data_IF_531404490230
#
_entry.id   IF_531404490230
#
_cell.length_a   1.000
_cell.length_b   1.000
_cell.length_c   1.000
_cell.angle_alpha   90.00
_cell.angle_beta   90.00
_cell.angle_gamma   90.00
#
_symmetry.space_group_name_H-M   'P 1'
#
loop_
_entity.id
_entity.type
_entity.pdbx_description
1 polymer ?
#
# COMPACT_ATOMS: atom_id res chain seq x y z
N UNK A 1 5.17 4.14 -5.02
CA UNK A 1 3.91 3.44 -5.44
C UNK A 1 3.05 3.74 -7.22
N UNK A 2 2.39 3.14 -7.64
CA UNK A 2 2.42 3.90 -9.26
C UNK A 2 0.90 4.14 -9.22
N UNK A 3 0.69 5.21 -9.88
CA UNK A 3 -0.91 5.55 -9.80
C UNK A 3 -1.71 5.45 -11.29
N UNK A 4 -2.65 4.30 -11.67
CA UNK A 4 -3.34 4.57 -12.66
C UNK A 4 -4.40 4.79 -12.76
N UNK A 5 -4.54 5.69 -13.96
CA UNK A 5 -6.16 6.19 -14.01
C UNK A 5 -6.77 4.94 -14.78
N UNK A 6 -8.17 4.82 -14.61
CA UNK A 6 -8.89 3.45 -14.63
C UNK A 6 -10.21 4.25 -14.79
N UNK A 7 -11.24 3.24 -16.03
CA UNK A 7 -12.61 3.42 -16.35
C UNK A 7 -13.02 2.20 -16.44
N UNK A 8 -14.38 2.56 -15.40
CA UNK A 8 -15.59 1.12 -15.49
C UNK A 8 -16.66 1.82 -15.86
N UNK A 9 -17.47 0.98 -15.79
CA UNK A 9 -19.16 1.14 -16.47
C UNK A 9 -19.73 1.28 -14.85
N UNK A 10 -20.12 2.22 -14.25
CA UNK A 10 -20.81 3.04 -13.53
C UNK A 10 -22.69 1.81 -13.35
N UNK A 11 -22.93 2.74 -12.18
CA UNK A 11 -24.64 2.11 -11.92
C UNK A 11 -25.92 2.95 -12.89
N UNK A 12 -25.33 4.06 -13.88
CA UNK A 12 -25.97 3.98 -14.84
C UNK A 12 -25.81 3.80 -16.23
N UNK A 13 -24.76 2.98 -15.84
CA UNK A 13 -24.11 2.53 -17.48
C UNK A 13 -23.09 3.49 -18.02
N UNK A 14 -23.10 4.67 -17.03
CA UNK A 14 -21.84 5.80 -17.84
C UNK A 14 -21.06 5.37 -17.46
N UNK A 15 -19.57 5.89 -17.94
CA UNK A 15 -18.25 5.44 -17.46
C UNK A 15 -17.63 6.47 -16.13
N UNK A 16 -17.75 5.55 -15.24
CA UNK A 16 -17.03 6.19 -13.65
C UNK A 16 -15.53 6.04 -13.98
N UNK A 17 -14.87 7.10 -13.81
CA UNK A 17 -13.29 7.62 -13.77
C UNK A 17 -12.84 7.25 -12.16
N UNK A 18 -11.61 6.75 -12.16
CA UNK A 18 -11.02 6.48 -10.93
C UNK A 18 -9.31 6.39 -11.13
N UNK A 19 -8.18 6.11 -10.03
CA UNK A 19 -7.19 6.25 -9.92
C UNK A 19 -7.42 4.97 -8.50
N UNK A 20 -6.23 3.78 -9.24
CA UNK A 20 -5.64 2.62 -8.60
C UNK A 20 -4.17 2.97 -8.19
N UNK A 21 -4.30 3.15 -6.79
CA UNK A 21 -3.04 3.25 -5.94
C UNK A 21 -2.22 1.78 -5.85
N UNK A 22 -1.37 1.39 -6.61
CA UNK A 22 -0.61 0.01 -6.60
C UNK A 22 0.59 0.32 -5.33
N UNK A 23 1.03 -0.76 -4.14
CA UNK A 23 2.29 -0.77 -3.93
C UNK A 23 3.24 -1.14 -5.19
N UNK A 24 4.43 -0.26 -5.01
CA UNK A 24 5.55 -0.34 -5.61
C UNK A 24 6.69 -1.28 -5.17
N UNK A 25 6.27 -1.45 -3.64
CA UNK A 25 7.80 -2.13 -3.32
C UNK A 25 7.27 -2.85 -2.28
N UNK A 26 6.08 -3.10 -1.88
CA UNK A 26 5.51 -3.65 -0.78
C UNK A 26 4.65 -4.72 -1.56
N UNK A 27 4.24 -6.01 -1.39
CA UNK A 27 4.15 -7.12 -1.75
C UNK A 27 2.37 -6.98 -1.51
N UNK A 28 1.79 -6.99 -2.80
CA UNK A 28 -0.06 -6.88 -2.91
C UNK A 28 -0.34 -7.69 -1.51
N UNK A 29 -0.50 -7.16 -0.75
CA UNK A 29 -1.20 -7.65 0.32
C UNK A 29 -2.98 -7.68 0.43
N UNK A 30 -3.42 -6.75 0.36
CA UNK A 30 -4.82 -7.05 0.08
C UNK A 30 -5.86 -5.51 -0.78
N UNK A 31 -7.21 -5.26 -1.31
CA UNK A 31 -7.58 -4.63 -2.26
C UNK A 31 -8.40 -3.88 -1.31
N UNK A 32 -8.71 -2.26 -1.93
CA UNK A 32 -9.49 -1.54 -1.38
C UNK A 32 -10.20 -0.90 -2.14
N UNK A 33 -11.31 -0.41 -1.86
CA UNK A 33 -12.74 0.91 -2.53
C UNK A 33 -12.34 2.00 -1.44
N UNK A 34 -12.08 3.23 -2.02
CA UNK A 34 -12.03 4.42 -1.69
C UNK A 34 -13.58 5.31 -1.87
N UNK A 35 -14.89 5.42 -0.73
CA UNK A 35 -15.73 5.99 -1.31
C UNK A 35 -15.48 7.49 -0.89
N UNK A 36 -14.91 8.22 -1.65
CA UNK A 36 -15.27 9.91 -0.92
C UNK A 36 -15.83 10.81 -0.17
N UNK A 37 -16.15 11.95 -0.25
CA UNK A 37 -16.89 12.56 -0.04
C UNK A 37 -17.61 13.11 -1.34
N UNK A 38 -18.94 13.13 -0.92
CA UNK A 38 -19.80 13.46 -2.70
C UNK A 38 -20.22 14.67 -3.15
N UNK A 39 -18.80 16.02 -2.37
CA UNK A 39 -18.97 17.21 -3.22
C UNK A 39 -17.44 17.31 -3.33
N UNK A 40 -16.67 16.69 -2.91
CA UNK A 40 -15.01 16.56 -3.19
C UNK A 40 -15.03 16.23 -4.55
N UNK A 41 -15.05 14.84 -5.10
CA UNK A 41 -14.48 13.99 -5.88
C UNK A 41 -13.14 13.32 -5.62
N UNK A 42 -12.78 12.50 -6.43
CA UNK A 42 -11.27 11.60 -6.39
C UNK A 42 -10.07 12.74 -5.73
N UNK A 43 -10.34 13.21 -6.26
CA UNK A 43 -8.83 14.18 -6.20
C UNK A 43 -9.15 15.20 -4.64
N UNK A 44 -9.93 14.76 -3.68
CA UNK A 44 -9.89 15.11 -2.55
C UNK A 44 -8.42 14.74 -1.70
N UNK A 45 -7.83 15.92 -0.51
CA UNK A 45 -6.67 15.51 -0.11
C UNK A 45 -6.89 14.64 0.49
N UNK A 46 -8.07 14.11 1.82
CA UNK A 46 -8.14 12.95 2.21
C UNK A 46 -8.28 11.74 1.49
N UNK A 47 -9.19 11.65 0.00
CA UNK A 47 -9.15 10.40 -0.71
C UNK A 47 -7.61 10.00 -1.02
N UNK A 48 -7.06 11.45 -1.54
CA UNK A 48 -5.82 11.16 -2.43
C UNK A 48 -4.73 10.54 -1.42
N UNK A 49 -4.23 10.84 -0.16
CA UNK A 49 -3.38 10.97 0.96
C UNK A 49 -3.57 9.69 1.18
N UNK A 50 -4.85 9.36 2.10
CA UNK A 50 -5.33 7.94 2.27
C UNK A 50 -5.36 6.64 1.37
N UNK A 51 -5.37 6.64 -0.09
CA UNK A 51 -5.23 5.76 -0.77
C UNK A 51 -3.69 5.37 -0.98
N UNK A 52 -3.46 6.43 -1.02
CA UNK A 52 -1.60 6.54 -1.39
C UNK A 52 -1.18 5.81 -0.29
N UNK A 53 -0.89 5.79 1.07
CA UNK A 53 -0.24 5.41 2.28
C UNK A 53 -1.10 4.17 2.80
N UNK A 54 -2.25 3.68 2.23
CA UNK A 54 -3.14 2.50 2.33
C UNK A 54 -2.26 1.47 1.16
N UNK A 55 -1.67 1.93 0.06
CA UNK A 55 -0.76 1.61 -0.91
C UNK A 55 0.47 1.22 -0.17
N UNK A 56 1.04 2.54 0.12
CA UNK A 56 2.44 1.99 0.96
C UNK A 56 3.06 0.52 2.02
N UNK A 57 1.30 0.70 2.64
CA UNK A 57 1.11 -0.83 3.33
C UNK A 57 0.72 -1.88 2.53
N UNK A 58 0.51 -2.16 1.36
CA UNK A 58 0.53 -3.32 0.66
C UNK A 58 -1.22 -3.40 0.06
N UNK A 59 -1.73 -2.36 0.43
CA UNK A 59 -3.35 -2.63 0.05
C UNK A 59 -3.49 -1.62 -0.75
N UNK A 60 -3.70 -1.97 -1.94
CA UNK A 60 -4.03 -1.42 -3.38
C UNK A 60 -5.58 -0.86 -2.76
N UNK A 61 -5.57 0.67 -3.61
CA UNK A 61 -6.69 1.31 -3.23
C UNK A 61 -7.17 1.79 -3.89
N UNK A 62 -8.45 1.61 -5.00
CA UNK A 62 -9.05 2.20 -5.73
C UNK A 62 -9.77 3.11 -4.81
N UNK A 63 -9.49 4.57 -5.48
CA UNK A 63 -10.96 6.07 -5.62
C UNK A 63 -11.36 6.08 -7.12
N UNK A 64 -12.67 6.67 -7.21
CA UNK A 64 -13.12 7.26 -8.13
C UNK A 64 -14.29 7.91 -8.36
N UNK A 65 -14.48 8.95 -9.05
CA UNK A 65 -15.57 9.92 -9.20
C UNK A 65 -17.06 9.11 -9.30
N UNK A 66 -18.05 9.42 -8.42
CA UNK A 66 -19.26 9.10 -8.45
C UNK A 66 -19.98 9.33 -9.49
N UNK A 67 -20.75 8.55 -10.34
CA UNK A 67 -21.50 8.83 -11.31
C UNK A 67 -21.99 10.96 -11.75
N UNK A 68 -21.37 11.47 -12.44
CA UNK A 68 -21.94 12.75 -12.70
C UNK A 68 -20.87 13.70 -11.90
N UNK A 69 -19.92 12.85 -11.16
CA UNK A 69 -18.95 13.78 -10.32
C UNK A 69 -17.21 13.71 -11.21
N UNK A 70 -16.97 15.10 -11.17
CA UNK A 70 -15.17 14.75 -11.60
C UNK A 70 -15.42 14.57 -12.86
N UNK A 71 -14.94 13.44 -13.35
CA UNK A 71 -14.24 13.03 -14.53
C UNK A 71 -15.55 12.12 -14.67
N UNK A 72 -16.34 11.83 -14.48
CA UNK A 72 -17.13 10.54 -14.39
C UNK A 72 -18.18 11.14 -15.45
N UNK A 73 -18.87 10.28 -15.63
CA UNK A 73 -20.31 10.21 -16.73
C UNK A 73 -21.53 10.39 -16.15
N UNK A 74 -22.34 11.22 -16.28
CA UNK A 74 -24.09 11.12 -15.93
C UNK A 74 -24.42 12.14 -15.13
N UNK A 75 -25.54 12.40 -14.62
CA UNK A 75 -25.68 13.51 -13.97
C UNK A 75 -26.30 13.23 -12.70
N UNK A 76 -25.05 13.67 -11.64
CA UNK A 76 -25.30 13.72 -10.48
C UNK A 76 -26.66 14.14 -9.41
N UNK A 77 -27.25 14.96 -10.43
CA UNK A 77 -28.79 15.71 -9.96
C UNK A 77 -29.44 15.10 -10.35
N UNK A 78 -29.33 13.86 -11.06
CA UNK A 78 -30.53 12.63 -11.06
C UNK A 78 -30.08 11.73 -10.35
N UNK A 79 -29.08 10.90 -9.69
CA UNK A 79 -28.39 9.88 -9.22
C UNK A 79 -29.08 9.84 -7.86
N UNK A 80 -30.04 9.27 -7.07
CA UNK A 80 -29.93 9.11 -5.94
C UNK A 80 -28.57 8.89 -4.98
N UNK A 81 -29.14 8.83 -3.59
CA UNK A 81 -28.16 7.64 -3.11
C UNK A 81 -27.93 6.45 -2.92
N UNK A 82 -28.97 5.74 -4.06
CA UNK A 82 -29.24 4.59 -4.34
C UNK A 82 -28.11 4.11 -5.30
N UNK A 83 -27.66 5.14 -6.01
CA UNK A 83 -27.14 5.23 -7.60
C UNK A 83 -25.68 5.09 -7.39
N UNK A 84 -25.22 6.10 -5.78
CA UNK A 84 -24.11 6.57 -4.94
C UNK A 84 -23.61 4.80 -4.45
N UNK A 85 -24.78 4.35 -3.66
CA UNK A 85 -24.56 2.62 -3.29
C UNK A 85 -23.96 1.46 -4.76
N UNK A 86 -24.72 1.83 -5.35
CA UNK A 86 -24.72 0.70 -6.62
C UNK A 86 -23.34 1.63 -7.40
N UNK A 87 -23.02 2.16 -7.90
CA UNK A 87 -21.69 2.74 -8.14
C UNK A 87 -20.51 1.96 -7.26
N UNK A 88 -20.36 2.49 -6.10
CA UNK A 88 -19.28 1.37 -5.41
C UNK A 88 -19.24 0.34 -5.14
N UNK A 89 -20.54 -0.41 -5.30
CA UNK A 89 -21.03 -1.96 -5.79
C UNK A 89 -20.07 -2.15 -7.41
N UNK A 90 -20.60 -1.16 -8.08
CA UNK A 90 -19.66 -1.39 -9.75
C UNK A 90 -18.22 -1.30 -9.64
N UNK A 91 -17.68 -0.61 -8.56
CA UNK A 91 -15.82 -0.45 -8.33
C UNK A 91 -15.53 -1.76 -7.84
N UNK A 92 -16.18 -2.35 -6.63
CA UNK A 92 -16.12 -3.50 -6.11
C UNK A 92 -15.95 -4.70 -7.64
N UNK A 93 -16.86 -4.87 -8.41
CA UNK A 93 -17.04 -5.78 -9.11
C UNK A 93 -15.90 -5.53 -10.38
N UNK A 94 -15.48 -4.14 -10.72
CA UNK A 94 -14.79 -3.97 -11.15
C UNK A 94 -13.22 -4.66 -10.94
N UNK A 95 -13.07 -4.24 -9.82
CA UNK A 95 -11.78 -4.48 -9.27
C UNK A 95 -11.79 -6.01 -8.79
N UNK A 96 -13.33 -6.72 -8.06
CA UNK A 96 -12.63 -8.19 -8.39
C UNK A 96 -12.78 -8.88 -9.98
N UNK A 97 -12.83 -8.52 -11.34
CA UNK A 97 -12.63 -9.10 -12.18
C UNK A 97 -11.17 -8.83 -12.93
N UNK A 98 -10.61 -7.61 -12.41
CA UNK A 98 -9.57 -6.94 -12.80
C UNK A 98 -8.32 -7.33 -12.16
N UNK A 99 -8.25 -7.67 -10.90
CA UNK A 99 -7.49 -8.05 -9.84
C UNK A 99 -7.61 -8.64 -9.05
N UNK A 100 -8.19 -8.64 -8.34
CA UNK A 100 -9.46 -9.97 -7.37
C UNK A 100 -10.13 -8.76 -5.99
N UNK A 101 -10.67 -9.72 -5.51
CA UNK A 101 -12.20 -9.48 -4.54
C UNK A 101 -11.24 -8.28 -3.32
N UNK A 102 -11.76 -6.63 -3.62
CA UNK A 102 -11.64 -6.20 -2.18
C UNK A 102 -12.01 -6.44 -1.37
N UNK A 103 -11.33 -6.34 0.04
CA UNK A 103 -11.82 -6.62 1.25
C UNK A 103 -12.19 -5.84 1.95
N UNK A 104 -11.45 -4.37 1.89
CA UNK A 104 -11.63 -3.07 2.89
C UNK A 104 -12.43 -2.26 2.14
N UNK A 105 -13.51 -1.78 2.63
CA UNK A 105 -14.35 -0.25 2.14
C UNK A 105 -14.06 0.27 2.86
N UNK A 106 -13.52 1.77 2.32
CA UNK A 106 -13.00 3.19 3.31
C UNK A 106 -14.08 4.09 2.70
N UNK A 107 -14.70 4.74 3.49
CA UNK A 107 -15.63 5.76 2.85
C UNK A 107 -15.84 6.91 3.76
N UNK A 108 -15.69 8.64 3.16
CA UNK A 108 -15.24 10.02 3.89
C UNK A 108 -16.79 10.46 3.91
N UNK A 109 -17.69 10.95 4.85
CA UNK A 109 -18.54 11.86 5.06
C UNK A 109 -19.78 11.08 4.59
N UNK A 110 -20.31 11.06 3.49
CA UNK A 110 -21.65 10.85 3.01
C UNK A 110 -21.31 9.12 2.18
N UNK A 111 -19.65 9.07 1.73
CA UNK A 111 -19.33 7.85 0.99
C UNK A 111 -18.75 7.06 2.05
N UNK A 112 -18.86 7.13 3.42
CA UNK A 112 -19.08 6.49 4.27
C UNK A 112 -20.22 5.39 4.79
N UNK A 113 -21.37 6.57 4.84
CA UNK A 113 -22.72 6.14 4.54
C UNK A 113 -23.09 4.90 3.64
N UNK A 114 -22.54 5.51 2.22
CA UNK A 114 -22.70 4.80 0.93
C UNK A 114 -21.97 3.41 1.16
N UNK A 115 -21.01 3.58 1.94
CA UNK A 115 -20.00 2.42 2.27
C UNK A 115 -20.39 1.00 2.87
N UNK A 116 -21.41 1.74 3.77
CA UNK A 116 -21.80 0.65 4.79
C UNK A 116 -23.18 -0.12 4.08
N UNK A 117 -23.71 0.64 3.09
CA UNK A 117 -25.05 0.18 2.26
C UNK A 117 -24.41 -0.30 1.28
N UNK A 118 -23.48 -0.50 0.53
CA UNK A 118 -22.96 -1.21 -0.41
C UNK A 118 -22.32 -2.50 0.22
N UNK A 119 -21.49 -2.56 1.11
CA UNK A 119 -20.66 -3.49 2.11
C UNK A 119 -22.04 -4.84 2.24
N UNK A 120 -23.65 -4.55 2.49
CA UNK A 120 -24.56 -5.02 3.24
C UNK A 120 -25.31 -5.94 1.56
N UNK A 121 -24.71 -5.31 0.20
CA UNK A 121 -24.63 -5.92 -0.87
C UNK A 121 -23.79 -6.85 -1.45
N UNK A 122 -22.69 -6.64 -0.98
CA UNK A 122 -21.20 -7.38 -1.66
C UNK A 122 -20.85 -8.52 -0.58
N UNK A 123 -20.67 -10.14 -1.33
CA UNK A 123 -20.13 -10.65 -0.44
C UNK A 123 -18.83 -10.53 -0.45
N UNK A 124 -17.71 -10.97 0.57
CA UNK A 124 -16.48 -10.59 0.37
C UNK A 124 -15.65 -9.52 1.09
N UNK A 125 -16.21 -8.00 1.43
CA UNK A 125 -16.39 -7.19 2.22
C UNK A 125 -16.02 -7.67 3.54
N UNK A 126 -14.88 -7.84 4.19
CA UNK A 126 -14.67 -8.16 5.70
C UNK A 126 -14.28 -6.88 6.65
N UNK A 127 -14.10 -5.58 6.12
CA UNK A 127 -13.86 -4.56 6.71
C UNK A 127 -14.38 -3.34 6.46
N UNK A 128 -15.16 -2.88 6.73
CA UNK A 128 -15.49 -0.89 6.80
C UNK A 128 -14.89 0.06 7.33
N UNK A 129 -14.61 0.85 7.10
CA UNK A 129 -13.90 2.58 7.89
C UNK A 129 -14.52 3.63 7.33
N UNK A 130 -14.83 3.97 8.32
CA UNK A 130 -16.05 5.36 8.03
C UNK A 130 -14.98 6.77 8.65
N UNK A 131 -15.30 7.83 7.78
CA UNK A 131 -14.29 9.08 8.33
C UNK A 131 -15.07 9.82 8.07
N UNK A 132 -15.89 10.72 9.67
CA UNK A 132 -16.67 11.78 9.33
C UNK A 132 -17.77 11.14 8.96
N UNK A 133 -18.60 10.04 9.15
CA UNK A 133 -20.00 9.76 8.11
C UNK A 133 -20.75 10.24 8.90
N UNK A 134 -22.25 10.29 8.42
CA UNK A 134 -23.22 10.66 8.98
C UNK A 134 -23.75 9.23 9.37
N UNK A 135 -24.93 8.81 10.40
CA UNK A 135 -25.27 7.96 10.61
C UNK A 135 -26.93 8.09 9.68
N UNK A 136 -27.65 9.49 9.88
CA UNK A 136 -28.81 9.42 9.97
C UNK A 136 -28.34 10.51 8.23
N UNK A 137 -29.65 10.21 7.51
CA UNK A 137 -29.75 11.09 6.30
C UNK A 137 -30.54 12.32 7.05
N UNK A 138 -31.07 12.24 8.31
CA UNK A 138 -31.94 13.56 8.91
C UNK A 138 -30.74 14.46 8.93
N UNK A 139 -29.11 14.04 9.38
CA UNK A 139 -27.99 15.40 9.45
C UNK A 139 -27.65 15.34 8.34
N UNK A 140 -27.99 14.86 6.99
CA UNK A 140 -27.60 15.26 5.58
C UNK A 140 -28.29 16.30 5.51
N UNK A 141 -29.68 15.98 5.54
CA UNK A 141 -30.45 17.19 5.44
C UNK A 141 -30.57 18.43 5.63
N UNK A 142 -30.44 18.32 7.21
CA UNK A 142 -29.70 19.61 8.27
C UNK A 142 -28.56 20.19 7.82
N UNK A 143 -28.09 20.13 7.07
CA UNK A 143 -26.61 20.34 6.21
C UNK A 143 -26.70 20.41 5.25
N UNK A 144 -28.20 20.55 4.01
CA UNK A 144 -28.33 21.58 3.16
C UNK A 144 -28.63 22.47 3.25
N UNK A 145 -27.96 23.61 2.97
CA UNK A 145 -28.32 25.20 3.15
C UNK A 145 -29.81 25.41 2.58
N UNK A 146 -30.27 26.92 2.83
CA UNK A 146 -31.36 27.32 2.23
C UNK A 146 -31.96 26.75 0.71
N UNK A 147 -32.81 25.81 0.89
CA UNK A 147 -33.22 25.54 -0.79
C UNK A 147 -33.31 26.58 -1.55
N UNK A 148 -32.95 26.52 -2.63
CA UNK A 148 -33.15 28.10 -3.57
C UNK A 148 -33.56 27.41 -5.02
N UNK A 149 -34.77 27.78 -4.80
CA UNK A 149 -35.68 27.78 -6.27
C UNK A 149 -35.68 26.22 -7.10
N UNK A 150 -37.12 25.84 -7.80
CA UNK A 150 -36.77 24.90 -8.67
C UNK A 150 -36.77 26.14 -10.45
N UNK A 151 -35.60 25.76 -10.76
CA UNK A 151 -35.21 25.84 -11.85
C UNK A 151 -34.97 24.26 -12.60
N UNK A 152 -35.63 24.11 -13.69
CA UNK A 152 -35.22 22.75 -14.24
C UNK A 152 -35.49 21.31 -13.33
N UNK A 153 -36.65 21.54 -12.32
CA UNK A 153 -37.13 20.09 -11.65
C UNK A 153 -35.59 20.22 -10.92
N UNK A 154 -34.87 20.56 -9.94
CA UNK A 154 -33.63 20.36 -9.46
C UNK A 154 -33.88 20.99 -8.24
N UNK A 155 -33.54 20.74 -6.81
CA UNK A 155 -33.07 21.73 -5.96
C UNK A 155 -31.84 21.99 -5.53
N UNK A 156 -30.97 23.10 -5.80
CA UNK A 156 -29.98 23.85 -5.26
C UNK A 156 -30.03 23.59 -4.16
N UNK A 157 -28.87 22.76 -3.33
CA UNK A 157 -28.64 22.79 -1.77
C UNK A 157 -27.09 22.88 -1.77
N UNK A 158 -26.34 23.65 -0.44
CA UNK A 158 -25.20 23.96 -0.20
C UNK A 158 -24.37 22.58 0.83
N UNK A 159 -23.65 22.11 0.78
CA UNK A 159 -22.83 20.79 1.13
C UNK A 159 -21.21 21.23 1.66
N UNK A 160 -21.30 21.83 2.88
CA UNK A 160 -19.52 22.15 3.05
C UNK A 160 -18.86 23.68 2.16
N UNK A 161 -19.87 24.65 2.03
CA UNK A 161 -19.63 25.92 1.22
C UNK A 161 -19.80 25.37 -0.69
N UNK A 162 -20.52 24.35 -0.82
CA UNK A 162 -20.03 24.06 -2.18
C UNK A 162 -21.76 24.09 -3.01
N UNK A 163 -22.03 24.65 -3.75
CA UNK A 163 -23.62 24.71 -4.36
C UNK A 163 -23.69 23.76 -5.00
N UNK A 164 -24.69 22.60 -5.12
CA UNK A 164 -25.14 21.29 -6.08
C UNK A 164 -26.50 21.34 -6.49
N UNK A 165 -26.64 20.97 -7.25
CA UNK A 165 -28.24 20.71 -7.90
C UNK A 165 -28.77 18.90 -7.42
N UNK A 166 -29.62 19.00 -7.00
CA UNK A 166 -30.17 17.23 -6.54
C UNK A 166 -31.36 17.50 -6.95
N UNK A 167 -32.03 16.11 -7.75
CA UNK A 167 -33.43 15.89 -7.76
C UNK A 167 -34.25 15.69 -6.47
N UNK A 168 -35.49 15.92 -6.22
CA UNK A 168 -36.27 16.02 -5.45
C UNK A 168 -36.21 14.73 -4.99
N UNK A 169 -36.22 13.43 -5.80
CA UNK A 169 -36.73 12.23 -5.62
C UNK A 169 -35.21 11.41 -4.58
N UNK A 170 -33.94 12.36 -4.81
CA UNK A 170 -32.92 12.61 -4.24
C UNK A 170 -33.03 12.12 -2.37
N UNK A 171 -33.52 13.82 -2.05
CA UNK A 171 -33.88 13.99 -1.12
C UNK A 171 -35.07 12.81 -0.40
N UNK A 172 -36.13 12.60 -1.23
CA UNK A 172 -37.17 11.51 -1.09
C UNK A 172 -35.99 10.26 -0.39
N UNK A 173 -35.64 9.77 -1.61
CA UNK A 173 -34.37 8.39 -1.16
C UNK A 173 -34.08 8.58 0.34
N UNK A 174 -33.31 9.82 0.65
CA UNK A 174 -32.79 9.85 2.06
C UNK A 174 -33.62 10.25 2.91
N UNK A 175 -34.58 10.69 2.79
CA UNK A 175 -35.78 10.83 4.15
C UNK A 175 -36.64 9.18 4.06
N UNK A 176 -36.35 8.47 2.95
CA UNK A 176 -36.82 6.92 3.65
C UNK A 176 -35.66 6.09 3.92
N UNK A 177 -34.67 6.58 3.94
CA UNK A 177 -33.50 5.88 4.55
C UNK A 177 -33.33 6.37 5.88
N UNK A 178 -34.01 7.71 6.44
CA UNK A 178 -33.20 8.08 7.55
C UNK A 178 -34.23 7.23 8.87
N UNK A 179 -34.99 6.46 8.62
CA UNK A 179 -35.89 5.46 9.51
C UNK A 179 -35.06 4.21 9.57
N UNK A 180 -34.13 3.79 8.61
CA UNK A 180 -33.33 2.67 8.79
C UNK A 180 -32.42 2.41 9.99
N UNK A 181 -32.04 1.54 10.56
CA UNK A 181 -30.72 1.05 11.06
C UNK A 181 -29.61 1.11 10.06
N UNK A 182 -29.08 2.12 10.41
CA UNK A 182 -27.74 2.56 9.43
C UNK A 182 -26.59 1.42 9.25
N UNK A 183 -26.45 0.78 9.22
CA UNK A 183 -25.57 -0.79 9.94
C UNK A 183 -26.35 -1.58 9.23
N UNK A 184 -27.78 -1.49 9.09
CA UNK A 184 -28.56 -2.74 9.05
C UNK A 184 -27.85 -3.82 7.84
N UNK A 185 -27.55 -4.87 8.40
CA UNK A 185 -27.27 -5.80 7.57
C UNK A 185 -25.80 -6.14 7.26
N UNK A 186 -24.87 -5.23 7.83
CA UNK A 186 -23.82 -5.11 7.90
C UNK A 186 -23.32 -6.12 8.19
N UNK A 187 -22.00 -7.61 7.31
CA UNK A 187 -21.40 -8.55 8.04
C UNK A 187 -20.06 -8.49 8.25
N UNK A 188 -19.55 -7.07 8.05
CA UNK A 188 -18.12 -6.84 7.96
C UNK A 188 -17.63 -5.86 9.39
N UNK A 189 -16.64 -6.38 9.70
CA UNK A 189 -15.79 -5.35 10.84
C UNK A 189 -15.67 -3.79 10.48
N UNK A 190 -16.38 -3.19 11.76
CA UNK A 190 -16.87 -1.80 11.06
C UNK A 190 -15.43 -0.99 12.32
N UNK A 191 -14.93 0.26 11.34
CA UNK A 191 -14.03 1.08 12.63
C UNK A 191 -14.52 2.42 12.14
N UNK A 192 -15.09 2.88 12.71
CA UNK A 192 -15.43 4.73 12.36
C UNK A 192 -14.49 5.33 13.38
N UNK A 193 -14.22 6.31 11.93
CA UNK A 193 -12.96 7.49 12.78
C UNK A 193 -13.72 8.87 12.70
N UNK A 194 -13.64 9.58 13.73
CA UNK A 194 -14.37 11.03 13.63
C UNK A 194 -13.57 11.93 14.77
N UNK A 195 -13.73 12.73 13.77
CA UNK A 195 -12.95 14.38 15.05
C UNK A 195 -14.43 15.12 16.01
N UNK A 196 -13.85 14.97 17.14
CA UNK A 196 -14.98 15.75 17.91
C UNK A 196 -15.21 16.95 18.15
N UNK A 197 -14.18 17.65 17.41
CA UNK A 197 -14.28 19.28 16.61
C UNK A 197 -15.07 19.48 14.91
N UNK A 198 -15.27 18.06 14.57
CA UNK A 198 -16.35 18.08 13.07
C UNK A 198 -17.15 19.81 13.43
N UNK A 199 -17.34 20.05 12.50
CA UNK A 199 -18.35 21.22 12.06
C UNK A 199 -19.30 21.07 11.75
N UNK A 200 -19.11 19.86 10.24
CA UNK A 200 -19.47 19.72 9.35
C UNK A 200 -20.75 18.42 9.90
N UNK A 201 -20.05 17.22 10.18
CA UNK A 201 -21.22 16.08 10.96
C UNK A 201 -20.19 16.13 12.44
N UNK A 202 -21.36 16.15 13.04
CA UNK A 202 -21.65 16.06 14.86
C UNK A 202 -20.98 15.30 14.73
N UNK A 203 -19.92 14.71 15.99
CA UNK A 203 -19.60 13.60 17.03
C UNK A 203 -20.57 12.35 17.07
N UNK A 204 -21.56 13.15 17.69
CA UNK A 204 -23.11 12.00 17.58
C UNK A 204 -23.42 10.97 16.96
N UNK A 205 -23.30 11.40 15.37
CA UNK A 205 -23.60 10.29 14.57
C UNK A 205 -22.88 9.29 14.56
N UNK A 206 -21.35 9.90 14.58
CA UNK A 206 -20.46 8.65 15.05
C UNK A 206 -20.37 7.74 15.92
N UNK A 207 -20.72 8.02 16.98
CA UNK A 207 -21.44 7.67 17.83
C UNK A 207 -22.63 6.67 17.68
N UNK A 208 -23.55 6.86 17.07
CA UNK A 208 -24.55 6.20 16.57
C UNK A 208 -24.84 5.57 15.84
N UNK A 209 -23.26 5.41 14.67
CA UNK A 209 -22.96 4.78 14.28
C UNK A 209 -22.61 3.27 14.79
N UNK A 210 -21.49 3.59 15.88
CA UNK A 210 -20.73 2.64 16.73
C UNK A 210 -21.85 1.74 17.54
N UNK A 211 -23.01 2.90 17.84
CA UNK A 211 -24.11 1.76 19.11
C UNK A 211 -24.74 0.84 18.31
N UNK A 212 -25.27 1.28 16.88
CA UNK A 212 -26.18 0.61 16.37
C UNK A 212 -25.29 -0.49 15.88
N UNK A 213 -24.11 -0.73 15.75
CA UNK A 213 -23.11 -1.69 14.74
C UNK A 213 -22.80 -2.89 15.74
N UNK A 214 -23.14 -4.04 15.59
CA UNK A 214 -22.50 -5.22 15.96
C UNK A 214 -20.89 -5.80 15.88
N UNK A 215 -20.22 -6.44 16.94
CA UNK A 215 -18.73 -6.68 17.08
C UNK A 215 -18.41 -7.65 15.66
N UNK A 216 -17.39 -7.80 15.09
CA UNK A 216 -16.35 -6.52 15.90
C UNK A 216 -16.88 -5.32 15.21
N UNK A 217 -16.58 -3.96 16.03
CA UNK A 217 -16.66 -2.36 15.74
C UNK A 217 -15.63 -1.87 16.29
N UNK A 218 -15.09 -0.83 16.33
CA UNK A 218 -13.78 -0.08 16.86
C UNK A 218 -14.08 1.44 16.38
N UNK A 219 -14.01 2.29 17.36
CA UNK A 219 -14.24 3.82 17.52
C UNK A 219 -12.68 4.35 17.71
N UNK A 220 -12.21 5.51 16.82
CA UNK A 220 -10.78 5.93 16.86
C UNK A 220 -11.35 7.89 16.45
N UNK A 221 -11.26 8.54 17.81
CA UNK A 221 -10.97 10.01 17.84
C UNK A 221 -10.05 10.42 17.03
N UNK A 222 -10.27 11.52 16.09
CA UNK A 222 -9.46 12.03 14.73
C UNK A 222 -8.84 13.67 15.42
N UNK A 223 -9.23 14.09 17.11
CA UNK A 223 -8.58 14.74 17.83
C UNK A 223 -9.24 16.23 17.04
N UNK A 224 -8.06 16.90 16.91
CA UNK A 224 -8.62 18.47 16.28
C UNK A 224 -8.56 18.18 14.87
N UNK A 225 -8.86 17.36 14.09
CA UNK A 225 -8.58 17.31 12.50
C UNK A 225 -10.46 18.05 12.42
N UNK A 226 -10.25 18.71 11.02
CA UNK A 226 -11.16 18.91 10.66
C UNK A 226 -12.07 17.83 9.47
N UNK A 227 -13.38 18.16 9.15
CA UNK A 227 -14.33 17.30 8.52
C UNK A 227 -13.00 16.67 7.43
N UNK A 228 -12.33 17.24 6.43
CA UNK A 228 -11.65 17.10 5.33
C UNK A 228 -9.86 16.58 4.89
N UNK A 229 -9.87 16.36 6.41
CA UNK A 229 -8.70 16.00 6.71
C UNK A 229 -7.68 16.62 6.42
N UNK A 230 -7.90 17.91 6.47
CA UNK A 230 -6.60 19.21 5.19
C UNK A 230 -5.33 18.92 5.60
N UNK A 231 -5.16 18.53 7.07
CA UNK A 231 -3.51 18.45 7.14
C UNK A 231 -2.88 17.01 7.27
N UNK A 232 -1.60 17.10 6.22
CA UNK A 232 -1.24 16.24 6.01
C UNK A 232 -1.09 14.91 6.89
N UNK A 233 -1.10 15.47 8.19
CA UNK A 233 -0.67 14.43 9.90
C UNK A 233 -1.71 13.76 9.64
N UNK A 234 -3.28 14.57 9.55
CA UNK A 234 -4.46 13.75 10.00
C UNK A 234 -4.88 12.56 8.78
N UNK A 235 -4.36 12.58 7.59
CA UNK A 235 -4.46 11.85 6.98
C UNK A 235 -4.09 10.72 6.69
N UNK A 236 -2.70 10.94 7.17
CA UNK A 236 -1.47 10.17 7.50
C UNK A 236 -1.97 8.99 8.58
N UNK A 237 -2.24 9.80 9.89
CA UNK A 237 -2.57 9.04 10.95
C UNK A 237 -3.76 8.27 10.42
N UNK A 238 -5.12 8.97 9.75
CA UNK A 238 -5.76 8.02 9.67
C UNK A 238 -5.66 6.90 8.98
N UNK A 239 -4.44 6.89 7.81
CA UNK A 239 -4.79 5.32 7.00
C UNK A 239 -3.50 4.94 7.69
N UNK A 240 -2.91 5.36 8.21
CA UNK A 240 -2.10 4.08 9.67
C UNK A 240 -2.79 3.00 10.38
N UNK A 241 -3.88 3.94 10.70
CA UNK A 241 -4.25 3.01 11.45
C UNK A 241 -5.70 2.01 11.04
N UNK A 242 -6.12 2.82 9.73
CA UNK A 242 -7.25 1.93 8.83
C UNK A 242 -6.22 0.53 8.39
N UNK A 243 -4.96 0.79 7.99
CA UNK A 243 -4.32 -0.39 7.42
C UNK A 243 -3.80 -1.36 8.51
N UNK A 244 -3.33 -0.96 9.72
CA UNK A 244 -3.05 -1.80 10.74
C UNK A 244 -4.38 -2.50 11.64
N UNK A 245 -5.51 -1.53 11.74
CA UNK A 245 -6.95 -2.29 11.88
C UNK A 245 -7.76 -3.30 11.19
N UNK A 246 -7.11 -3.25 9.67
CA UNK A 246 -7.91 -3.82 8.65
C UNK A 246 -6.88 -5.37 8.73
N UNK A 247 -5.56 -5.34 8.37
CA UNK A 247 -4.80 -6.57 8.98
C UNK A 247 -5.55 -7.32 9.39
N UNK A 248 -6.38 -7.45 10.67
CA UNK A 248 -7.27 -8.02 11.59
C UNK A 248 -8.06 -9.20 10.73
N UNK A 249 -8.34 -8.06 9.56
CA UNK A 249 -9.82 -9.17 9.02
C UNK A 249 -9.51 -8.89 7.44
N UNK A 250 -8.55 -8.58 6.84
CA UNK A 250 -8.15 -8.62 5.74
C UNK A 250 -7.51 -10.19 5.97
N UNK A 251 -7.83 -10.67 4.62
CA UNK A 251 -7.05 -12.39 3.93
C UNK A 251 -5.56 -11.20 3.89
N UNK A 252 -4.62 -10.98 4.26
CA UNK A 252 -3.63 -10.45 3.73
C UNK A 252 -2.94 -11.47 3.11
N UNK A 253 -2.94 -11.73 1.84
CA UNK A 253 -1.77 -12.83 1.70
C UNK A 253 -0.47 -12.76 2.37
N UNK A 254 -0.85 -14.11 2.90
CA UNK A 254 0.29 -14.76 3.99
C UNK A 254 1.23 -14.41 2.54
N UNK A 255 2.44 -13.67 3.15
CA UNK A 255 3.82 -14.29 2.20
C UNK A 255 4.01 -15.59 2.09
N UNK A 256 3.89 -15.92 0.39
CA UNK A 256 3.95 -16.88 -0.03
C UNK A 256 4.97 -18.04 0.54
N UNK A 257 4.64 -18.73 1.76
CA UNK A 257 5.80 -19.45 2.35
C UNK A 257 5.92 -20.70 2.00
N UNK A 258 5.85 -20.94 0.56
CA UNK A 258 6.30 -22.02 0.18
C UNK A 258 7.45 -22.59 0.56
N UNK A 259 8.36 -21.63 0.97
CA UNK A 259 9.52 -22.67 1.23
C UNK A 259 9.30 -23.68 2.48
N UNK A 260 10.00 -24.86 1.75
CA UNK A 260 9.91 -25.65 3.36
C UNK A 260 9.97 -25.26 4.69
N UNK A 261 8.90 -26.14 5.17
CA UNK A 261 9.40 -26.12 6.85
C UNK A 261 10.64 -26.59 7.71
N UNK A 262 11.32 -27.37 6.84
CA UNK A 262 12.08 -28.08 7.53
C UNK A 262 13.77 -27.62 7.13
N UNK A 263 14.11 -26.15 6.57
CA UNK A 263 15.09 -26.01 6.05
C UNK A 263 15.79 -25.67 7.36
N UNK A 264 17.03 -26.30 7.07
CA UNK A 264 17.74 -26.41 7.73
C UNK A 264 18.81 -25.30 8.29
N UNK A 265 19.53 -24.96 9.35
CA UNK A 265 20.73 -24.08 9.54
C UNK A 265 21.52 -23.98 8.70
N UNK A 266 22.22 -23.03 7.91
CA UNK A 266 23.07 -22.87 6.44
C UNK A 266 22.81 -23.17 5.44
N UNK A 267 20.92 -24.35 5.44
CA UNK A 267 20.55 -24.17 3.96
C UNK A 267 19.63 -22.69 3.37
N UNK A 268 19.64 -22.46 2.57
CA UNK A 268 18.88 -21.32 1.71
C UNK A 268 17.66 -22.19 0.65
N UNK A 269 16.38 -21.69 0.32
CA UNK A 269 15.55 -21.63 -0.49
C UNK A 269 15.35 -20.70 -1.15
N UNK A 270 14.74 -21.14 -2.54
CA UNK A 270 14.85 -20.20 -3.55
C UNK A 270 12.97 -20.72 -4.16
N UNK A 271 12.60 -19.65 -4.61
CA UNK A 271 11.11 -20.40 -5.44
C UNK A 271 10.80 -19.74 -6.26
N UNK A 272 10.03 -19.70 -7.15
CA UNK A 272 9.75 -18.94 -8.14
C UNK A 272 7.73 -18.27 -8.12
N UNK A 273 7.94 -17.39 -8.31
CA UNK A 273 6.37 -17.11 -7.95
C UNK A 273 5.51 -16.02 -9.03
N UNK A 274 6.27 -15.84 -10.26
CA UNK A 274 5.63 -15.49 -11.71
C UNK A 274 5.96 -15.62 -12.68
N UNK A 275 6.51 -17.33 -13.11
CA UNK A 275 7.35 -17.65 -14.54
C UNK A 275 7.99 -16.73 -15.07
N UNK A 276 8.29 -15.34 -14.67
CA UNK A 276 9.52 -14.64 -14.75
C UNK A 276 10.63 -14.57 -13.83
N UNK A 277 11.13 -13.06 -13.60
CA UNK A 277 12.14 -13.50 -12.88
C UNK A 277 11.98 -12.93 -11.22
N UNK A 278 10.72 -12.94 -10.75
CA UNK A 278 10.80 -13.17 -9.32
C UNK A 278 11.03 -14.28 -8.34
N UNK A 279 11.83 -13.94 -7.46
CA UNK A 279 12.39 -15.21 -6.47
C UNK A 279 11.86 -14.44 -4.90
N UNK A 280 11.52 -15.09 -4.22
CA UNK A 280 11.47 -15.31 -2.86
C UNK A 280 13.07 -16.01 -2.47
N UNK A 281 13.48 -15.59 -1.50
CA UNK A 281 14.33 -16.35 -0.61
C UNK A 281 13.95 -16.93 0.51
N UNK A 282 14.72 -17.74 1.44
CA UNK A 282 14.58 -17.84 2.69
C UNK A 282 16.10 -18.56 2.95
N UNK A 283 16.26 -17.63 3.89
CA UNK A 283 17.64 -18.21 5.03
C UNK A 283 17.19 -18.36 6.08
N UNK A 284 16.70 -19.44 7.01
CA UNK A 284 16.06 -19.85 8.32
C UNK A 284 14.81 -19.16 8.56
N UNK A 285 14.66 -17.65 9.30
CA UNK A 285 13.54 -16.86 9.42
C UNK A 285 13.78 -16.01 8.80
N UNK A 286 14.70 -15.84 7.93
CA UNK A 286 15.00 -14.60 7.12
C UNK A 286 14.36 -14.71 6.21
N UNK A 287 13.66 -13.51 5.17
CA UNK A 287 13.19 -13.61 4.27
C UNK A 287 13.85 -12.17 3.22
N UNK A 288 13.91 -12.19 1.68
CA UNK A 288 14.26 -11.65 0.20
C UNK A 288 13.68 -12.07 -0.97
N UNK A 289 13.24 -11.23 -1.20
CA UNK A 289 13.46 -11.04 -2.91
C UNK A 289 14.46 -11.02 -3.57
N UNK A 290 14.38 -11.53 -4.69
CA UNK A 290 15.56 -11.93 -6.15
C UNK A 290 14.51 -11.10 -6.72
N UNK A 291 14.66 -10.30 -8.02
CA UNK A 291 14.40 -10.01 -9.14
C UNK A 291 15.24 -9.58 -10.14
N UNK A 292 15.01 -9.65 -11.72
CA UNK A 292 14.99 -9.11 -12.67
C UNK A 292 14.95 -7.49 -12.48
N UNK A 293 15.90 -6.29 -13.43
CA UNK A 293 15.30 -4.70 -14.03
C UNK A 293 14.02 -5.12 -14.82
N UNK A 294 13.10 -3.71 -14.91
CA UNK A 294 12.47 -3.91 -16.01
C UNK A 294 12.63 -3.91 -17.71
N UNK A 295 13.81 -3.15 -17.42
CA UNK A 295 14.46 -3.56 -19.01
C UNK A 295 14.58 -4.59 -19.34
N UNK A 296 15.05 -5.77 -18.68
CA UNK A 296 15.35 -7.01 -19.39
C UNK A 296 14.02 -8.20 -18.81
N UNK A 297 12.86 -7.46 -18.70
CA UNK A 297 11.99 -8.51 -18.50
C UNK A 297 11.72 -8.61 -17.10
N UNK A 298 12.28 -7.93 -16.24
CA UNK A 298 11.86 -8.57 -14.78
C UNK A 298 11.22 -7.38 -13.68
N UNK A 299 10.50 -7.88 -12.23
CA UNK A 299 9.69 -6.72 -11.78
C UNK A 299 10.38 -5.85 -10.81
N UNK A 300 11.42 -5.30 -11.06
CA UNK A 300 12.37 -4.67 -10.09
C UNK A 300 11.97 -4.82 -8.38
N UNK A 301 11.45 -5.58 -8.02
CA UNK A 301 11.58 -6.21 -6.75
C UNK A 301 12.50 -6.49 -5.58
N UNK A 302 13.63 -6.71 -6.02
CA UNK A 302 14.07 -7.10 -5.25
C UNK A 302 16.27 -6.76 -6.17
N UNK A 303 17.11 -7.40 -5.26
CA UNK A 303 17.96 -6.66 -6.22
C UNK A 303 18.57 -8.14 -6.69
N UNK A 304 19.19 -7.78 -8.09
CA UNK A 304 19.41 -9.21 -9.00
C UNK A 304 20.52 -10.32 -8.34
N UNK A 305 20.82 -11.11 -8.99
CA UNK A 305 21.81 -11.88 -8.50
C UNK A 305 23.52 -12.04 -8.56
N UNK A 306 23.68 -10.94 -9.13
CA UNK A 306 24.80 -10.29 -8.89
C UNK A 306 25.27 -9.14 -7.83
N UNK A 307 24.11 -8.50 -7.68
CA UNK A 307 23.76 -7.51 -6.31
C UNK A 307 24.03 -8.36 -5.29
N UNK A 308 22.74 -9.37 -5.20
CA UNK A 308 23.12 -10.34 -3.83
C UNK A 308 24.75 -10.68 -3.10
N UNK A 309 25.11 -10.87 -4.50
CA UNK A 309 26.54 -11.83 -4.36
C UNK A 309 27.61 -10.74 -4.24
N UNK A 310 27.66 -9.68 -4.65
CA UNK A 310 28.32 -8.33 -4.53
C UNK A 310 28.16 -7.49 -2.78
N UNK A 311 26.11 -8.14 -2.31
CA UNK A 311 25.95 -7.60 -0.91
C UNK A 311 26.01 -8.61 0.42
N UNK A 312 26.35 -9.86 -0.39
CA UNK A 312 27.17 -10.97 0.60
C UNK A 312 28.60 -10.92 0.71
N UNK A 313 29.46 -10.41 -0.44
CA UNK A 313 30.87 -9.87 -0.31
C UNK A 313 30.91 -8.58 0.34
N UNK A 314 30.08 -8.14 0.28
CA UNK A 314 30.40 -6.54 1.31
C UNK A 314 30.12 -6.78 3.01
N UNK A 315 28.83 -7.77 2.98
CA UNK A 315 28.83 -7.64 4.36
C UNK A 315 30.02 -8.11 4.93
N UNK A 316 30.35 -10.10 4.46
CA UNK A 316 31.38 -10.35 4.84
C UNK A 316 32.31 -9.66 5.17
N UNK A 317 32.88 -9.12 4.57
CA UNK A 317 33.98 -7.85 4.32
C UNK A 317 33.94 -7.17 5.51
N UNK A 318 32.69 -6.29 5.92
CA UNK A 318 32.14 -5.24 6.79
C UNK A 318 32.29 -5.69 8.57
N UNK A 319 31.87 -6.90 8.32
CA UNK A 319 31.82 -7.66 9.78
C UNK A 319 33.45 -8.18 9.87
N UNK A 320 34.33 -8.56 9.04
CA UNK A 320 35.22 -9.14 9.19
C UNK A 320 36.46 -8.06 10.03
N UNK A 321 36.39 -6.69 9.15
CA UNK A 321 36.56 -5.67 9.52
C UNK A 321 36.48 -5.51 11.00
N UNK A 322 35.03 -5.33 11.25
CA UNK A 322 34.79 -4.53 12.43
C UNK A 322 35.62 -5.51 13.78
N UNK A 323 35.23 -7.00 13.78
CA UNK A 323 35.71 -8.18 14.22
C UNK A 323 37.24 -8.05 14.43
N UNK A 324 38.12 -7.74 13.48
CA UNK A 324 39.41 -7.73 13.64
C UNK A 324 39.71 -6.44 14.49
N UNK A 325 38.91 -5.11 14.01
CA UNK A 325 39.63 -3.90 14.80
C UNK A 325 38.71 -3.86 16.38
N UNK A 326 37.72 -4.40 16.85
CA UNK A 326 37.79 -4.90 17.80
C UNK A 326 38.39 -5.74 18.22
N UNK A 327 39.22 -6.76 18.03
CA UNK A 327 40.64 -7.74 18.77
C UNK A 327 41.48 -6.97 18.70
N UNK A 328 41.90 -5.65 18.07
CA UNK A 328 43.23 -5.44 17.75
C UNK A 328 42.74 -3.91 18.65
N UNK A 329 42.07 -3.20 19.45
CA UNK A 329 41.39 -1.84 20.11
C UNK A 329 41.56 -1.17 19.21
N UNK A 330 41.09 -1.28 17.95
CA UNK A 330 41.31 0.07 17.06
C UNK A 330 39.90 1.22 17.19
N UNK A 331 40.13 2.25 17.27
CA UNK A 331 38.80 2.84 17.42
C UNK A 331 38.09 3.08 16.29
N UNK A 332 38.02 2.06 15.36
CA UNK A 332 36.91 1.92 13.91
C UNK A 332 35.29 2.36 14.70
N UNK A 333 35.20 3.71 14.25
CA UNK A 333 33.85 4.03 14.32
C UNK A 333 32.93 3.50 13.28
N UNK A 334 32.71 3.46 12.24
CA UNK A 334 32.40 3.06 11.11
C UNK A 334 32.75 2.69 9.83
N UNK A 335 32.21 1.58 9.26
CA UNK A 335 32.86 0.39 8.01
C UNK A 335 31.99 0.60 6.92
N UNK A 336 31.52 1.36 5.61
CA UNK A 336 31.49 1.54 4.23
C UNK A 336 31.74 0.64 3.12
N UNK A 337 31.12 -0.06 2.72
CA UNK A 337 31.61 -0.65 1.89
C UNK A 337 30.87 -0.74 0.57
N UNK A 338 31.68 0.21 -1.04
CA UNK A 338 30.86 -0.38 -1.98
C UNK A 338 31.48 -1.27 -2.75
N UNK A 339 30.45 -1.94 -3.95
CA UNK A 339 30.98 -2.62 -4.84
C UNK A 339 30.35 -2.93 -6.24
N UNK A 340 31.41 -2.47 -6.61
CA UNK A 340 30.52 -3.01 -8.30
C UNK A 340 31.31 -3.82 -9.02
N UNK A 341 30.26 -4.76 -9.68
CA UNK A 341 30.66 -5.83 -10.45
C UNK A 341 30.28 -5.52 -12.54
N UNK A 342 31.75 -5.75 -13.00
CA UNK A 342 31.60 -5.20 -14.36
C UNK A 342 31.99 -6.59 -15.45
N UNK A 343 31.91 -6.55 -16.40
CA UNK A 343 32.90 -7.14 -17.47
C UNK A 343 33.70 -6.54 -17.96
N UNK A 344 35.12 -6.79 -17.75
CA UNK A 344 36.39 -6.19 -18.60
C UNK A 344 36.93 -7.41 -19.09
N UNK A 345 37.44 -6.80 -20.43
CA UNK A 345 38.34 -7.70 -21.09
C UNK A 345 39.56 -8.26 -20.37
N UNK A 346 40.33 -9.38 -20.34
CA UNK A 346 41.66 -9.72 -19.82
C UNK A 346 42.65 -8.67 -19.49
N UNK A 347 42.73 -8.36 -21.25
CA UNK A 347 44.14 -7.40 -21.46
C UNK A 347 43.84 -5.97 -20.66
N UNK A 348 42.48 -5.78 -20.44
CA UNK A 348 42.52 -4.39 -19.60
C UNK A 348 42.43 -4.46 -18.26
N UNK A 349 42.56 -5.73 -17.43
CA UNK A 349 42.26 -5.94 -15.82
C UNK A 349 44.00 -6.22 -15.73
N UNK A 350 44.73 -5.51 -15.19
CA UNK A 350 45.99 -5.83 -14.45
C UNK A 350 46.18 -6.97 -13.52
N UNK A 351 44.85 -7.00 -12.77
CA UNK A 351 45.02 -7.81 -11.69
C UNK A 351 44.38 -9.28 -12.31
N UNK A 352 43.86 -9.50 -13.41
CA UNK A 352 43.31 -10.82 -13.78
C UNK A 352 44.30 -11.72 -14.52
N UNK A 353 45.64 -11.97 -14.05
CA UNK A 353 46.55 -13.05 -14.74
C UNK A 353 46.61 -13.52 -15.82
N UNK A 354 47.23 -14.86 -16.30
CA UNK A 354 46.87 -15.00 -17.59
C UNK A 354 45.55 -15.79 -18.31
N UNK A 355 44.86 -15.16 -17.50
CA UNK A 355 43.02 -15.17 -18.24
C UNK A 355 42.77 -14.85 -19.80
N UNK A 356 42.31 -16.01 -20.66
CA UNK A 356 41.76 -15.27 -21.79
C UNK A 356 40.62 -14.78 -21.99
N UNK A 357 39.71 -13.76 -22.50
CA UNK A 357 38.36 -13.56 -22.69
C UNK A 357 38.34 -12.56 -22.00
N UNK A 358 36.54 -12.62 -21.72
CA UNK A 358 36.16 -11.54 -20.92
C UNK A 358 36.47 -12.17 -19.25
N UNK A 359 36.33 -11.35 -18.31
CA UNK A 359 36.65 -11.59 -16.83
C UNK A 359 35.42 -10.79 -16.00
N UNK A 360 34.78 -11.73 -15.32
CA UNK A 360 33.94 -11.09 -13.68
C UNK A 360 35.07 -9.92 -13.39
N UNK A 361 35.24 -9.04 -13.40
CA UNK A 361 35.60 -7.79 -12.39
C UNK A 361 34.84 -7.43 -11.55
N UNK A 362 35.32 -7.40 -9.56
CA UNK A 362 34.58 -6.79 -8.82
C UNK A 362 35.41 -6.13 -8.49
N UNK A 363 35.07 -4.27 -8.30
CA UNK A 363 35.72 -3.16 -7.30
C UNK A 363 35.25 -3.31 -6.09
N UNK A 364 36.17 -2.96 -5.11
CA UNK A 364 35.32 -3.00 -3.72
C UNK A 364 36.34 -1.77 -3.03
N UNK A 365 35.68 -0.24 -2.98
CA UNK A 365 35.96 0.58 -2.08
C UNK A 365 35.67 0.96 -0.66
N UNK A 366 36.31 0.80 0.25
CA UNK A 366 36.23 1.23 1.88
C UNK A 366 36.31 2.24 2.05
N UNK A 367 34.98 2.60 3.02
CA UNK A 367 35.70 4.16 3.91
C UNK A 367 35.88 3.82 5.12
N UNK A 368 36.66 3.90 5.82
CA UNK A 368 36.95 3.54 7.78
C UNK A 368 37.00 5.23 8.15
N UNK A 369 35.65 5.12 9.17
CA UNK A 369 35.83 6.12 9.97
C UNK A 369 36.13 6.12 11.16
N UNK A 370 36.65 7.14 11.80
CA UNK A 370 37.24 6.97 13.04
C UNK A 370 38.69 7.55 13.56
N UNK A 371 39.14 7.65 14.86
CA UNK A 371 40.48 8.41 14.90
C UNK A 371 41.16 7.19 14.90
N UNK A 372 42.06 6.82 13.09
CA UNK A 372 42.31 5.58 12.88
C UNK A 372 43.99 5.66 12.57
N UNK A 373 44.90 5.27 12.83
CA UNK A 373 46.57 5.89 11.94
C UNK A 373 46.38 5.31 11.12
N UNK A 374 47.28 5.87 9.74
CA UNK A 374 47.80 5.09 8.82
C UNK A 374 47.73 4.03 9.04
N UNK A 375 48.78 3.40 9.92
CA UNK A 375 49.42 1.88 9.59
C UNK A 375 48.16 1.04 10.07
N UNK A 376 46.91 1.93 11.19
CA UNK A 376 45.91 0.79 11.35
C UNK A 376 44.72 0.96 9.86
N UNK A 377 44.65 2.02 9.36
CA UNK A 377 43.84 2.28 7.79
C UNK A 377 44.58 0.89 6.93
N UNK A 378 45.99 1.19 7.28
CA UNK A 378 46.37 0.01 6.08
C UNK A 378 46.29 -1.59 6.66
N UNK A 379 46.37 -2.01 7.71
CA UNK A 379 46.24 -2.98 8.36
C UNK A 379 44.95 -3.49 7.76
N UNK A 380 43.33 -2.73 8.21
CA UNK A 380 42.50 -2.96 7.80
C UNK A 380 42.11 -3.33 6.67
N UNK A 381 42.88 -2.44 5.39
CA UNK A 381 42.90 -2.86 4.01
C UNK A 381 43.29 -4.10 4.06
N UNK A 382 44.50 -4.97 4.35
CA UNK A 382 45.28 -6.07 3.86
C UNK A 382 44.17 -6.76 4.73
N UNK A 383 43.12 -6.64 5.81
CA UNK A 383 42.05 -7.77 6.09
C UNK A 383 41.24 -7.92 5.53
N UNK A 384 40.49 -6.78 4.30
CA UNK A 384 39.72 -6.70 3.50
C UNK A 384 39.49 -8.15 2.91
N UNK A 385 40.53 -8.56 2.34
CA UNK A 385 40.81 -9.46 1.72
C UNK A 385 40.66 -11.03 2.14
N UNK A 386 40.63 -10.83 3.33
CA UNK A 386 40.61 -12.06 4.30
C UNK A 386 39.05 -12.67 4.99
N UNK A 387 37.98 -12.25 4.48
CA UNK A 387 36.54 -12.59 4.96
C UNK A 387 36.44 -13.97 4.26
N UNK A 388 35.47 -14.99 4.88
CA UNK A 388 34.86 -15.67 4.53
C UNK A 388 34.31 -15.98 2.72
N UNK A 389 33.65 -15.06 2.64
CA UNK A 389 33.35 -15.13 1.57
C UNK A 389 34.12 -14.60 0.11
N UNK A 390 34.88 -13.69 0.38
CA UNK A 390 36.05 -13.34 -0.44
C UNK A 390 37.43 -14.64 -0.68
N UNK A 391 37.40 -15.49 0.19
CA UNK A 391 38.19 -16.59 0.13
C UNK A 391 37.32 -17.85 -0.87
N UNK A 392 36.19 -18.17 -0.23
CA UNK A 392 35.40 -18.79 -1.63
C UNK A 392 35.54 -18.52 -2.56
N UNK A 393 34.69 -17.29 -2.99
CA UNK A 393 35.18 -16.57 -4.41
C UNK A 393 36.42 -17.12 -5.11
N UNK A 394 37.63 -17.16 -4.14
CA UNK A 394 39.05 -17.10 -4.90
C UNK A 394 39.29 -19.02 -5.00
N UNK A 395 38.64 -19.76 -3.89
CA UNK A 395 39.23 -20.83 -3.59
C UNK A 395 38.31 -22.23 -4.69
N UNK A 396 37.42 -21.27 -5.77
CA UNK A 396 37.08 -22.43 -7.06
C UNK A 396 36.33 -23.60 -5.99
N UNK A 397 34.91 -22.87 -5.75
CA UNK A 397 34.38 -23.89 -4.70
C UNK A 397 33.33 -25.31 -5.59
N UNK A 398 33.31 -26.14 -5.36
CA UNK A 398 32.77 -27.09 -6.12
C UNK A 398 31.47 -27.27 -5.81
N UNK A 399 30.43 -27.23 -6.99
CA UNK A 399 29.05 -26.96 -7.03
C UNK A 399 28.67 -28.36 -7.48
N UNK A 400 27.96 -28.64 -6.79
CA UNK A 400 27.30 -30.63 -6.91
C UNK A 400 25.53 -30.01 -7.22
N UNK A 401 25.17 -30.36 -8.60
CA UNK A 401 23.66 -30.30 -8.46
C UNK A 401 23.13 -31.56 -8.52
N UNK A 402 21.85 -31.44 -8.20
CA UNK A 402 20.96 -33.19 -8.03
C UNK A 402 19.58 -32.90 -8.26
N UNK A 403 19.32 -33.58 -9.14
CA UNK A 403 17.57 -32.97 -9.59
C UNK A 403 16.93 -34.02 -8.50
N UNK A 404 15.71 -33.60 -7.84
CA UNK A 404 15.02 -34.26 -6.96
C UNK A 404 13.91 -34.26 -7.45
N UNK A 405 13.37 -35.89 -7.84
CA UNK A 405 12.21 -35.91 -7.77
C UNK A 405 10.74 -35.60 -6.80
N UNK A 406 9.43 -35.53 -7.72
CA UNK A 406 8.57 -35.35 -6.51
C UNK A 406 7.94 -36.56 -5.83
#
# INVERSE_FOLDING_TARGET
MSSEKVGFAGSSQGLLVGVLERPDHAPLQALAVFAHCFTCGKNSLAATRISRALAQQGIATLRFDFTGLGESEGDFGRGGFSSSVADIVAAVHWMQSTIGMPALLVGHSLGGTAAIAAAARLDGIRAVCTLGAPATADHVLRHFGPTKSEEDGQIQVDLGGRAFRIAPAFIEELQAQAHENPVKGLRAALLVMHAPSDAVVDIGEAQDLFKAARHPKSFISLDDADHLLTRPADAQYAADLIGAWASRFLPMRAERNDAPSDLRAGEVWVGEHDHAFWRSMRAGPHHLDADEPKEVGGGERGPDPYELLLMSLGACTSMTLRQYAKRKGYALKDVQVRLRHERAHATDCQECGDRSGQVDHVTRQLLLSGPLSESQRQDLLRIADRCPVHRTLENHPVITTTLIRD
#
